data_IF_878302237157
#
_entry.id   IF_878302237157
#
_cell.length_a   1.000
_cell.length_b   1.000
_cell.length_c   1.000
_cell.angle_alpha   90.00
_cell.angle_beta   90.00
_cell.angle_gamma   90.00
#
_symmetry.space_group_name_H-M   'P 1'
#
loop_
_entity.id
_entity.type
_entity.pdbx_description
1 polymer ?
#
# COMPACT_ATOMS: atom_id res chain seq x y z
N UNK A 1 -0.67 17.53 -31.51
CA UNK A 1 -1.11 15.85 -31.37
C UNK A 1 -1.57 15.61 -30.08
N UNK A 2 -0.18 16.10 -29.46
CA UNK A 2 -0.30 15.67 -27.81
C UNK A 2 -1.55 15.85 -26.63
N UNK A 3 -1.85 17.08 -27.38
CA UNK A 3 -3.53 17.42 -26.54
C UNK A 3 -4.27 16.62 -26.69
N UNK A 4 -4.70 15.99 -28.36
CA UNK A 4 -5.56 15.54 -28.68
C UNK A 4 -5.43 13.66 -27.89
N UNK A 5 -4.70 13.53 -28.29
CA UNK A 5 -4.25 12.20 -27.58
C UNK A 5 -4.43 11.64 -25.72
N UNK A 6 -3.71 12.94 -25.26
CA UNK A 6 -4.08 13.32 -23.92
C UNK A 6 -5.80 13.22 -23.37
N UNK A 7 -6.37 14.22 -24.89
CA UNK A 7 -8.43 13.86 -24.43
C UNK A 7 -8.80 12.79 -24.74
N UNK A 8 -8.52 11.61 -25.82
CA UNK A 8 -8.29 10.48 -26.58
C UNK A 8 -8.00 9.52 -24.95
N UNK A 9 -7.18 9.61 -24.36
CA UNK A 9 -6.85 8.78 -22.83
C UNK A 9 -7.48 8.92 -22.37
N UNK A 10 -7.77 9.97 -21.73
CA UNK A 10 -9.23 10.52 -20.66
C UNK A 10 -9.94 9.82 -21.49
N UNK A 11 -10.53 10.16 -22.50
CA UNK A 11 -12.01 9.26 -22.94
C UNK A 11 -11.56 7.54 -23.03
N UNK A 12 -10.65 6.92 -23.41
CA UNK A 12 -9.94 5.46 -23.35
C UNK A 12 -10.09 5.37 -21.79
N UNK A 13 -9.40 6.15 -20.78
CA UNK A 13 -9.75 5.55 -19.56
C UNK A 13 -10.95 5.59 -18.96
N UNK A 14 -12.14 6.28 -19.00
CA UNK A 14 -13.33 6.55 -18.50
C UNK A 14 -14.05 5.34 -18.95
N UNK A 15 -13.82 4.80 -20.31
CA UNK A 15 -14.13 3.85 -20.90
C UNK A 15 -13.51 2.43 -20.53
N UNK A 16 -12.78 2.39 -19.47
CA UNK A 16 -12.34 0.87 -19.37
C UNK A 16 -12.10 0.12 -20.41
N UNK A 17 -11.23 0.80 -21.60
CA UNK A 17 -10.70 -0.25 -22.46
C UNK A 17 -9.46 -0.27 -22.44
N UNK A 18 -8.53 -1.28 -21.93
CA UNK A 18 -7.19 -1.77 -21.58
C UNK A 18 -6.54 -1.79 -22.66
N UNK A 19 -7.20 -2.41 -23.47
CA UNK A 19 -5.92 -2.67 -24.40
C UNK A 19 -5.69 -1.84 -25.86
N UNK A 20 -6.80 -0.95 -26.15
CA UNK A 20 -6.62 0.31 -26.80
C UNK A 20 -6.01 1.38 -25.85
N UNK A 21 -5.94 1.85 -24.90
CA UNK A 21 -5.89 2.42 -23.82
C UNK A 21 -4.10 2.33 -23.66
N UNK A 22 -3.82 1.18 -23.33
CA UNK A 22 -2.10 1.07 -23.93
C UNK A 22 -1.62 1.46 -25.38
N UNK A 23 -1.90 0.99 -26.21
CA UNK A 23 -1.33 1.23 -27.07
C UNK A 23 -1.16 3.14 -27.59
N UNK A 24 -2.55 3.79 -27.16
CA UNK A 24 -2.30 5.29 -26.88
C UNK A 24 -1.09 5.44 -25.98
N UNK A 25 -1.06 4.93 -24.96
CA UNK A 25 -0.15 5.11 -23.91
C UNK A 25 1.28 5.03 -24.41
N UNK A 26 1.79 4.07 -25.51
CA UNK A 26 2.81 3.44 -26.01
C UNK A 26 3.05 5.05 -27.03
N UNK A 27 2.27 5.17 -27.50
CA UNK A 27 2.09 6.33 -28.44
C UNK A 27 2.41 7.73 -27.90
N UNK A 28 1.74 7.91 -26.90
CA UNK A 28 2.35 9.21 -25.60
C UNK A 28 3.35 9.03 -25.07
N UNK A 29 3.52 8.29 -24.84
CA UNK A 29 5.17 8.02 -24.36
C UNK A 29 6.31 8.45 -25.01
N UNK A 30 5.88 7.82 -26.45
CA UNK A 30 6.93 8.39 -27.59
C UNK A 30 6.85 9.70 -28.07
N UNK A 31 5.80 10.26 -27.68
CA UNK A 31 5.85 11.82 -27.58
C UNK A 31 6.81 12.75 -26.76
N UNK A 32 6.06 11.91 -25.44
CA UNK A 32 6.63 12.23 -24.41
C UNK A 32 8.12 12.38 -24.15
N UNK A 33 8.88 11.75 -24.65
CA UNK A 33 10.39 11.73 -25.11
C UNK A 33 10.88 12.67 -26.28
N UNK A 34 10.24 12.88 -26.57
CA UNK A 34 10.49 14.56 -27.40
C UNK A 34 10.55 15.81 -27.04
N UNK A 35 10.13 16.00 -25.38
CA UNK A 35 9.77 16.82 -24.59
C UNK A 35 10.99 17.29 -24.37
N UNK A 36 11.84 18.57 -23.99
CA UNK A 36 13.50 18.20 -23.50
C UNK A 36 12.61 19.38 -22.12
N UNK A 37 11.27 19.45 -22.81
CA UNK A 37 11.11 20.35 -20.67
C UNK A 37 10.83 19.12 -19.53
N UNK A 38 11.02 18.06 -20.13
CA UNK A 38 11.43 16.89 -18.79
C UNK A 38 13.02 16.87 -18.16
N UNK A 39 12.88 15.82 -17.17
CA UNK A 39 13.86 15.64 -16.64
C UNK A 39 14.34 14.69 -18.40
N UNK A 40 15.67 14.55 -18.40
CA UNK A 40 17.07 15.47 -17.98
C UNK A 40 17.40 16.81 -18.00
N UNK A 41 16.80 17.60 -19.59
CA UNK A 41 17.75 18.36 -19.99
C UNK A 41 16.89 20.21 -18.84
N UNK A 42 15.39 19.85 -18.24
CA UNK A 42 15.18 21.19 -17.54
C UNK A 42 15.14 22.26 -18.23
N UNK A 43 15.40 22.49 -19.73
CA UNK A 43 15.27 23.70 -20.29
C UNK A 43 13.87 24.63 -19.82
N UNK A 44 13.62 26.00 -19.25
CA UNK A 44 12.82 26.63 -19.03
C UNK A 44 12.85 27.48 -20.12
N UNK A 45 11.80 26.76 -21.37
CA UNK A 45 11.13 27.40 -22.62
C UNK A 45 9.88 28.07 -22.15
N UNK A 46 9.51 28.88 -22.92
CA UNK A 46 8.04 29.53 -23.20
C UNK A 46 7.04 28.46 -23.00
N UNK A 47 6.96 27.37 -23.64
CA UNK A 47 6.52 26.25 -23.66
C UNK A 47 6.20 24.84 -22.69
N UNK A 48 7.30 25.40 -21.59
CA UNK A 48 7.62 24.27 -20.66
C UNK A 48 6.23 24.21 -20.01
N UNK A 49 6.14 25.05 -19.25
CA UNK A 49 4.68 24.85 -18.29
C UNK A 49 3.41 24.15 -18.88
N UNK A 50 3.26 24.05 -20.51
CA UNK A 50 2.12 23.28 -20.92
C UNK A 50 2.35 21.84 -21.37
N UNK A 51 3.64 21.80 -21.31
CA UNK A 51 4.43 20.52 -22.13
C UNK A 51 4.31 19.88 -20.26
N UNK A 52 4.66 20.51 -19.10
CA UNK A 52 4.25 19.63 -17.95
C UNK A 52 3.52 19.28 -17.73
N UNK A 53 2.52 20.32 -17.44
CA UNK A 53 0.90 19.92 -17.37
C UNK A 53 0.38 18.96 -18.58
N UNK A 54 0.19 18.79 -19.37
CA UNK A 54 -0.04 18.20 -20.47
C UNK A 54 0.53 16.31 -20.08
N UNK A 55 1.96 16.45 -19.48
CA UNK A 55 2.63 14.95 -19.16
C UNK A 55 2.27 14.58 -18.00
N UNK A 56 1.60 15.63 -16.90
CA UNK A 56 0.62 15.17 -15.68
C UNK A 56 -0.41 14.60 -16.32
N UNK A 57 -1.43 15.08 -17.41
CA UNK A 57 -2.63 14.87 -17.22
C UNK A 57 -2.37 13.11 -18.17
N UNK A 58 -1.38 12.98 -19.08
CA UNK A 58 -1.04 11.68 -19.52
C UNK A 58 -0.76 10.68 -18.46
N UNK A 59 0.19 10.87 -17.37
CA UNK A 59 0.61 9.89 -16.21
C UNK A 59 -0.64 9.65 -15.51
N UNK A 60 -1.59 11.09 -14.84
CA UNK A 60 -2.99 10.58 -14.53
C UNK A 60 -3.65 9.55 -15.37
N UNK A 61 -3.94 10.14 -16.51
CA UNK A 61 -4.47 8.81 -17.17
C UNK A 61 -3.74 7.82 -17.15
N UNK A 62 -2.58 7.43 -17.53
CA UNK A 62 -1.76 6.30 -17.24
C UNK A 62 -2.21 5.23 -16.05
N UNK A 63 -1.93 5.75 -14.97
CA UNK A 63 -2.55 5.51 -13.40
C UNK A 63 -3.90 4.88 -13.28
N UNK A 64 -5.02 5.70 -13.67
CA UNK A 64 -6.32 5.36 -14.43
C UNK A 64 -6.18 4.04 -14.97
N UNK A 65 -5.48 3.82 -16.23
CA UNK A 65 -5.74 2.98 -17.02
C UNK A 65 -5.12 1.53 -16.16
N UNK A 66 -4.03 1.88 -15.50
CA UNK A 66 -3.26 0.40 -14.56
C UNK A 66 -3.95 -0.09 -13.75
N UNK A 67 -4.85 1.11 -13.30
CA UNK A 67 -5.84 0.72 -12.18
C UNK A 67 -6.84 -0.24 -12.33
N UNK A 68 -7.20 -0.15 -13.94
CA UNK A 68 -8.26 -0.96 -14.65
C UNK A 68 -7.61 -2.19 -15.12
N UNK A 69 -6.48 -2.03 -15.29
CA UNK A 69 -5.86 -3.49 -15.55
C UNK A 69 -5.40 -4.08 -14.71
N UNK A 70 -5.62 -3.84 -13.76
CA UNK A 70 -5.25 -4.06 -11.99
C UNK A 70 -3.58 -4.51 -12.11
N UNK A 71 -2.77 -3.97 -12.76
CA UNK A 71 -1.22 -4.17 -12.37
C UNK A 71 -0.91 -3.72 -11.48
N UNK A 72 -0.13 -3.95 -9.90
CA UNK A 72 0.12 -3.14 -9.04
C UNK A 72 1.58 -2.76 -9.39
N UNK A 73 2.42 -3.12 -10.57
CA UNK A 73 3.47 -2.85 -10.37
C UNK A 73 3.81 -1.61 -11.54
N UNK A 74 2.66 -1.93 -12.73
CA UNK A 74 2.90 -0.89 -13.47
C UNK A 74 1.72 0.82 -12.58
N UNK A 75 0.86 0.67 -11.86
CA UNK A 75 0.71 1.54 -10.75
C UNK A 75 1.84 2.16 -10.20
N UNK A 76 2.48 1.39 -9.43
CA UNK A 76 3.82 2.13 -8.43
C UNK A 76 4.52 3.08 -9.81
N UNK A 77 4.96 1.93 -10.55
CA UNK A 77 6.02 2.94 -11.58
C UNK A 77 5.17 4.01 -12.17
N UNK A 78 3.81 4.06 -12.55
CA UNK A 78 3.56 5.22 -13.07
C UNK A 78 3.18 6.69 -12.19
N UNK A 79 2.91 5.93 -10.73
CA UNK A 79 3.24 7.06 -9.35
C UNK A 79 4.22 7.68 -9.31
N UNK A 80 5.54 6.85 -9.40
CA UNK A 80 7.01 7.31 -9.21
C UNK A 80 7.28 8.07 -10.52
N UNK A 81 6.79 8.18 -11.36
CA UNK A 81 6.51 9.21 -12.78
C UNK A 81 5.99 10.19 -12.27
N UNK A 82 4.73 10.55 -11.66
CA UNK A 82 3.85 11.29 -11.19
C UNK A 82 4.57 12.41 -10.50
N UNK A 83 5.45 11.60 -9.21
CA UNK A 83 6.33 12.43 -8.16
C UNK A 83 6.69 13.92 -8.17
N UNK A 84 7.94 13.90 -9.37
CA UNK A 84 8.44 15.50 -9.68
C UNK A 84 6.67 16.03 -10.23
N UNK A 85 6.01 16.43 -10.85
CA UNK A 85 5.00 16.81 -11.43
C UNK A 85 3.88 17.65 -9.95
N UNK A 86 3.87 16.13 -9.27
CA UNK A 86 3.09 16.49 -8.23
C UNK A 86 3.48 17.78 -6.79
N UNK A 87 5.15 17.53 -6.30
CA UNK A 87 5.90 18.24 -5.81
C UNK A 87 6.44 19.38 -6.48
N UNK A 88 7.74 18.98 -6.87
CA UNK A 88 8.80 19.75 -8.01
C UNK A 88 7.94 20.87 -8.26
N UNK A 89 7.52 20.55 -9.62
CA UNK A 89 6.90 21.27 -10.29
C UNK A 89 5.23 22.28 -10.05
N UNK A 90 4.82 21.50 -8.87
CA UNK A 90 3.63 22.81 -8.24
C UNK A 90 3.53 23.88 -8.49
N UNK A 91 4.79 24.71 -8.25
CA UNK A 91 4.48 26.29 -8.05
C UNK A 91 4.45 26.68 -9.51
N UNK A 92 4.69 26.10 -10.69
CA UNK A 92 4.89 26.31 -11.88
C UNK A 92 3.70 26.12 -12.97
N UNK A 93 2.65 24.84 -12.40
CA UNK A 93 1.74 24.06 -13.16
C UNK A 93 0.70 24.55 -12.81
N UNK A 94 0.41 24.55 -11.29
CA UNK A 94 -0.81 24.84 -10.35
C UNK A 94 -1.57 23.51 -9.82
N UNK A 95 -2.20 23.09 -9.18
CA UNK A 95 -3.23 22.22 -8.67
C UNK A 95 -3.98 21.48 -9.26
N UNK A 96 -3.64 20.20 -9.57
CA UNK A 96 -5.11 19.61 -10.07
C UNK A 96 -6.21 19.12 -9.40
N UNK A 97 -7.53 18.82 -9.91
CA UNK A 97 -8.38 18.56 -8.79
C UNK A 97 -8.57 17.10 -8.51
N UNK A 98 -7.56 16.05 -9.39
CA UNK A 98 -7.09 14.71 -8.66
C UNK A 98 -5.75 14.66 -8.42
N UNK A 99 -5.18 15.28 -7.81
CA UNK A 99 -4.04 15.44 -7.05
C UNK A 99 -3.99 14.67 -6.03
N UNK A 100 -5.12 14.80 -5.14
CA UNK A 100 -5.02 14.35 -3.69
C UNK A 100 -6.18 12.52 -3.78
N UNK A 101 -6.71 12.65 -4.83
CA UNK A 101 -6.77 11.15 -5.39
C UNK A 101 -5.64 10.55 -5.82
N UNK A 102 -4.05 10.84 -6.98
CA UNK A 102 -3.42 10.48 -6.86
C UNK A 102 -2.77 10.22 -5.78
N UNK A 103 -2.43 11.22 -4.50
CA UNK A 103 -1.47 11.00 -3.58
C UNK A 103 -2.12 9.69 -2.84
N UNK A 104 -3.60 9.54 -2.66
CA UNK A 104 -4.30 9.08 -2.02
C UNK A 104 -3.95 7.46 -2.49
N UNK A 105 -3.84 7.30 -3.99
CA UNK A 105 -3.68 6.04 -4.53
C UNK A 105 -2.14 5.50 -4.13
N UNK A 106 -1.43 6.65 -3.95
CA UNK A 106 -0.11 6.13 -3.83
C UNK A 106 0.08 5.94 -2.33
N UNK A 107 -0.24 6.40 -1.12
CA UNK A 107 -0.33 6.11 -0.06
C UNK A 107 -1.05 4.37 0.61
N UNK A 108 -2.16 4.19 -0.64
CA UNK A 108 -2.20 2.69 -0.46
C UNK A 108 -1.94 1.87 -1.61
N UNK A 109 -1.30 2.27 -2.16
CA UNK A 109 -0.09 1.27 -2.94
C UNK A 109 0.95 0.67 -1.70
N UNK A 110 1.45 1.43 -0.76
CA UNK A 110 2.70 1.52 0.03
C UNK A 110 2.35 0.65 0.83
N UNK A 111 0.69 1.10 1.46
CA UNK A 111 0.00 -0.08 2.52
C UNK A 111 0.34 -0.74 2.38
N UNK A 112 -0.34 -1.45 1.07
CA UNK A 112 -0.39 -2.81 0.53
C UNK A 112 0.65 -3.57 0.10
N UNK A 113 1.76 -2.61 0.29
CA UNK A 113 3.70 -3.34 -0.03
C UNK A 113 3.97 -3.53 1.54
N UNK A 114 3.25 -3.17 2.26
CA UNK A 114 3.93 -3.09 4.18
C UNK A 114 5.20 -1.80 3.85
N UNK A 115 5.11 -1.15 3.59
CA UNK A 115 6.24 0.02 2.88
C UNK A 115 6.06 1.18 4.19
N UNK A 116 5.58 1.08 5.19
CA UNK A 116 5.20 1.84 6.28
C UNK A 116 6.10 3.46 6.29
N UNK A 117 7.85 2.50 5.93
CA UNK A 117 8.16 4.16 6.08
C UNK A 117 8.43 5.27 5.29
N UNK A 118 7.97 4.79 3.83
CA UNK A 118 8.20 5.41 2.43
C UNK A 118 6.63 6.07 2.54
N UNK A 119 5.64 5.58 3.36
CA UNK A 119 4.19 6.07 3.81
C UNK A 119 4.45 7.17 4.48
N UNK A 120 4.86 7.24 5.92
CA UNK A 120 5.05 8.30 6.77
C UNK A 120 6.01 9.42 5.56
N UNK A 121 7.25 9.17 5.52
CA UNK A 121 7.93 10.24 4.69
C UNK A 121 6.93 10.55 3.71
N UNK A 122 6.62 10.40 3.11
CA UNK A 122 5.21 10.57 1.68
C UNK A 122 4.42 11.38 2.27
N UNK A 123 3.37 10.92 3.47
CA UNK A 123 2.60 12.08 4.28
C UNK A 123 3.29 13.38 4.87
N UNK A 124 4.87 12.95 5.33
CA UNK A 124 5.35 14.19 5.68
C UNK A 124 5.72 15.45 4.72
N UNK A 125 5.38 15.08 3.32
CA UNK A 125 5.49 15.59 2.16
C UNK A 125 4.39 16.09 2.08
N UNK A 126 2.87 16.12 2.30
CA UNK A 126 1.65 16.51 2.05
C UNK A 126 1.32 17.68 2.59
N UNK A 127 0.90 18.98 2.35
CA UNK A 127 0.60 19.69 3.15
C UNK A 127 -0.99 19.59 4.03
N UNK A 128 -0.71 19.92 5.50
CA UNK A 128 -1.96 20.15 5.99
C UNK A 128 -3.49 19.99 5.72
N UNK A 129 -3.39 20.74 4.40
CA UNK A 129 -4.69 21.29 4.05
C UNK A 129 -5.26 20.42 3.15
N UNK A 130 -4.56 19.50 2.44
CA UNK A 130 -4.91 18.26 1.68
C UNK A 130 -4.62 16.73 2.59
N UNK A 131 -4.40 16.94 3.27
CA UNK A 131 -4.83 15.74 4.13
C UNK A 131 -6.27 15.41 4.85
N UNK A 132 -6.32 16.59 4.77
CA UNK A 132 -8.13 16.62 4.94
C UNK A 132 -9.04 16.89 4.28
N UNK A 133 -8.60 15.96 2.63
CA UNK A 133 -8.85 15.43 1.96
C UNK A 133 -9.53 14.39 2.06
N UNK A 134 -10.67 13.97 1.91
CA UNK A 134 -11.44 12.78 2.34
C UNK A 134 -10.67 11.29 1.39
N UNK A 135 -10.09 11.37 0.69
CA UNK A 135 -9.34 10.60 -0.10
C UNK A 135 -8.14 10.02 0.86
N UNK A 136 -7.46 11.13 1.72
CA UNK A 136 -5.64 11.09 1.63
C UNK A 136 -6.18 10.72 3.47
N UNK A 137 -7.50 11.66 4.21
CA UNK A 137 -8.10 11.17 5.69
C UNK A 137 -8.54 9.64 5.38
N UNK A 138 -9.22 9.12 4.15
CA UNK A 138 -9.48 7.44 4.39
C UNK A 138 -8.03 6.61 4.29
N UNK A 139 -7.02 6.62 3.74
CA UNK A 139 -5.97 5.75 3.36
C UNK A 139 -5.51 6.28 5.01
N UNK A 140 -5.29 7.41 5.28
CA UNK A 140 -4.88 7.68 7.16
C UNK A 140 -5.19 7.02 7.98
N UNK A 141 -6.93 7.03 8.03
CA UNK A 141 -7.79 6.24 9.20
C UNK A 141 -7.42 4.87 8.76
N UNK A 142 -7.28 4.23 7.25
CA UNK A 142 -7.13 2.41 7.08
C UNK A 142 -5.83 2.23 7.71
N UNK A 143 -4.26 2.84 7.86
CA UNK A 143 -3.15 2.71 8.44
C UNK A 143 -3.77 2.61 9.98
N UNK A 144 -4.12 3.92 10.40
CA UNK A 144 -4.52 4.16 11.92
C UNK A 144 -5.28 2.73 12.60
N UNK A 145 -5.89 1.72 11.38
CA UNK A 145 -6.77 0.74 11.78
C UNK A 145 -5.64 -0.38 11.34
N UNK A 146 -5.14 -0.27 11.03
CA UNK A 146 -4.13 -1.20 10.94
C UNK A 146 -2.93 -1.54 11.86
N UNK A 147 -1.87 -0.41 12.23
CA UNK A 147 -1.75 -0.15 13.23
C UNK A 147 -2.18 -0.02 14.36
N UNK A 148 -3.43 -0.21 15.09
CA UNK A 148 -4.20 -0.88 16.38
C UNK A 148 -4.91 -2.27 16.16
N UNK A 149 -4.30 -2.71 15.11
CA UNK A 149 -4.95 -4.06 14.88
C UNK A 149 -6.25 -4.02 14.91
N UNK A 150 -7.25 -3.23 14.56
CA UNK A 150 -8.18 -3.21 13.85
C UNK A 150 -9.32 -3.39 13.06
N UNK A 151 -8.95 -5.19 12.69
CA UNK A 151 -9.04 -5.36 11.35
C UNK A 151 -10.51 -5.33 10.92
N UNK A 152 -11.42 -5.52 12.20
CA UNK A 152 -13.19 -5.40 11.90
C UNK A 152 -13.45 -4.03 10.78
N UNK A 153 -12.57 -2.95 11.47
CA UNK A 153 -13.05 -1.77 10.48
C UNK A 153 -12.31 -1.93 8.91
N UNK A 154 -11.20 -2.46 9.11
CA UNK A 154 -10.36 -2.26 8.05
C UNK A 154 -11.36 -3.20 6.69
N UNK A 155 -11.92 -4.00 7.34
CA UNK A 155 -12.92 -4.83 6.49
C UNK A 155 -13.83 -4.12 6.39
N UNK A 156 -14.91 -3.65 6.88
CA UNK A 156 -15.80 -2.18 7.05
C UNK A 156 -15.75 -0.82 5.94
N UNK A 157 -14.23 -1.16 6.01
CA UNK A 157 -14.24 0.14 5.29
C UNK A 157 -14.03 0.28 3.55
N UNK A 158 -14.51 -1.26 2.86
CA UNK A 158 -14.76 -1.05 1.30
C UNK A 158 -15.78 -0.44 1.09
N UNK A 159 -17.04 -0.55 2.25
CA UNK A 159 -18.23 0.38 2.13
C UNK A 159 -18.12 1.99 2.21
N UNK A 160 -17.47 2.21 2.58
CA UNK A 160 -16.71 4.01 2.53
C UNK A 160 -15.65 4.43 1.50
N UNK A 161 -15.14 3.49 0.56
CA UNK A 161 -14.37 4.12 -0.49
C UNK A 161 -15.14 5.09 -1.09
N UNK A 162 -13.80 6.12 -1.33
CA UNK A 162 -14.66 7.61 -2.41
C UNK A 162 -14.24 7.39 -3.52
N UNK A 163 -13.65 6.53 -3.98
CA UNK A 163 -13.08 6.15 -5.35
C UNK A 163 -13.02 5.25 -5.71
N UNK A 164 -13.86 4.59 -6.95
CA UNK A 164 -13.93 3.41 -7.52
C UNK A 164 -12.63 2.87 -7.67
N UNK A 165 -11.49 3.60 -8.30
CA UNK A 165 -10.13 3.20 -8.46
C UNK A 165 -9.59 2.59 -7.34
N UNK A 166 -9.67 2.62 -5.69
CA UNK A 166 -9.53 1.89 -4.76
C UNK A 166 -10.00 1.03 -4.93
N UNK A 167 -10.87 0.35 -5.53
CA UNK A 167 -11.18 -1.01 -5.05
C UNK A 167 -10.74 -2.19 -5.37
N UNK A 168 -10.08 -2.28 -6.59
CA UNK A 168 -8.84 -3.06 -6.85
C UNK A 168 -7.78 -3.25 -5.83
N UNK A 169 -7.27 -2.52 -5.48
CA UNK A 169 -5.66 -2.36 -4.03
C UNK A 169 -6.95 -3.10 -3.09
N UNK A 170 -7.48 -2.45 -2.53
CA UNK A 170 -8.61 -3.09 -0.93
C UNK A 170 -8.65 -4.40 -1.34
N UNK A 171 -9.08 -4.66 -2.63
CA UNK A 171 -9.45 -6.66 -2.77
C UNK A 171 -8.01 -6.97 -1.96
N UNK A 172 -6.84 -6.39 -2.68
CA UNK A 172 -5.39 -6.66 -2.28
C UNK A 172 -5.07 -7.16 -0.68
N UNK A 173 -5.52 -5.94 -0.12
CA UNK A 173 -5.41 -5.74 1.30
C UNK A 173 -6.55 -6.44 2.01
N UNK A 174 -7.69 -6.62 1.71
CA UNK A 174 -8.28 -7.23 2.27
C UNK A 174 -7.68 -8.86 2.70
N UNK A 175 -7.32 -9.73 1.70
CA UNK A 175 -5.96 -10.85 1.61
C UNK A 175 -4.69 -10.95 2.39
N UNK A 176 -4.18 -9.49 2.60
CA UNK A 176 -3.19 -9.69 2.83
C UNK A 176 -3.77 -9.68 4.70
N UNK A 177 -4.73 -9.09 4.76
CA UNK A 177 -5.34 -8.75 6.18
C UNK A 177 -5.53 -9.85 6.89
N UNK A 178 -6.37 -10.69 6.20
CA UNK A 178 -6.98 -11.94 6.48
C UNK A 178 -5.65 -13.35 6.73
N UNK A 179 -4.00 -12.87 6.05
CA UNK A 179 -3.47 -13.79 6.17
C UNK A 179 -2.50 -13.43 7.49
N UNK A 180 -2.47 -12.59 7.97
CA UNK A 180 -2.32 -11.82 9.51
C UNK A 180 -3.01 -11.71 10.58
N UNK A 181 -4.51 -11.80 9.92
CA UNK A 181 -5.36 -12.32 11.30
C UNK A 181 -4.81 -13.99 11.05
N UNK A 182 -4.63 -14.53 10.42
CA UNK A 182 -4.55 -15.95 10.56
C UNK A 182 -3.37 -16.32 11.23
N UNK A 183 -2.30 -15.60 10.84
CA UNK A 183 -1.13 -15.77 11.65
C UNK A 183 -1.17 -15.53 13.05
N UNK A 184 -1.88 -14.20 13.52
CA UNK A 184 -2.17 -13.89 14.79
C UNK A 184 -2.94 -15.06 15.90
N UNK A 185 -3.65 -15.66 15.30
CA UNK A 185 -4.58 -16.58 15.47
C UNK A 185 -3.83 -17.69 16.16
N UNK A 186 -3.10 -18.21 15.08
CA UNK A 186 -2.34 -19.94 14.97
C UNK A 186 -1.09 -19.01 16.23
N UNK A 187 -0.75 -18.05 16.66
CA UNK A 187 0.01 -17.26 18.18
C UNK A 187 -0.99 -17.28 18.92
N UNK A 188 -1.88 -16.90 19.01
CA UNK A 188 -2.73 -16.24 19.99
C UNK A 188 -3.27 -17.12 20.89
N UNK A 189 -4.21 -18.60 20.28
CA UNK A 189 -5.02 -19.63 20.43
C UNK A 189 -4.44 -20.70 20.66
N UNK A 190 -4.62 -21.40 21.74
CA UNK A 190 -4.56 -23.28 21.48
C UNK A 190 -5.54 -23.56 20.89
N UNK A 191 -6.76 -23.23 20.97
CA UNK A 191 -8.22 -23.46 20.14
C UNK A 191 -8.59 -22.63 19.82
N UNK A 192 -9.90 -22.33 18.99
CA UNK A 192 -11.03 -22.00 18.70
C UNK A 192 -11.96 -22.32 18.44
N UNK A 193 -13.32 -22.15 18.17
CA UNK A 193 -14.42 -22.61 17.75
C UNK A 193 -15.02 -22.40 16.55
N UNK A 194 -15.25 -22.80 15.18
CA UNK A 194 -14.98 -22.76 13.98
C UNK A 194 -15.60 -21.04 13.73
N UNK A 195 -17.21 -21.13 14.27
CA UNK A 195 -18.01 -19.50 14.86
C UNK A 195 -17.55 -18.69 14.94
N UNK A 196 -16.47 -18.85 16.04
CA UNK A 196 -15.56 -17.63 16.16
C UNK A 196 -14.44 -16.72 15.04
N UNK A 197 -13.76 -18.22 14.58
CA UNK A 197 -12.94 -18.20 13.96
C UNK A 197 -13.66 -17.71 12.28
N UNK A 198 -14.70 -18.10 12.11
CA UNK A 198 -15.62 -17.25 10.97
C UNK A 198 -16.06 -16.00 11.19
N UNK A 199 -16.29 -15.60 12.63
CA UNK A 199 -16.59 -13.89 13.00
C UNK A 199 -15.23 -13.36 12.75
N UNK A 200 -14.34 -13.37 13.05
CA UNK A 200 -12.81 -13.04 13.47
C UNK A 200 -12.25 -12.47 12.10
N UNK A 201 -12.34 -13.43 10.94
CA UNK A 201 -11.81 -13.62 9.64
C UNK A 201 -13.40 -12.86 8.67
N UNK A 202 -14.15 -12.55 9.27
CA UNK A 202 -15.25 -11.77 8.57
C UNK A 202 -15.39 -12.46 7.05
N UNK A 203 -15.55 -14.04 7.15
CA UNK A 203 -15.93 -14.53 6.20
C UNK A 203 -17.44 -14.48 5.97
N UNK A 204 -18.09 -14.78 5.00
CA UNK A 204 -19.06 -15.00 4.45
C UNK A 204 -19.97 -16.14 4.35
N UNK A 205 -19.01 -17.27 4.27
CA UNK A 205 -18.99 -18.62 4.29
C UNK A 205 -18.34 -19.52 5.48
N UNK A 206 -18.69 -21.21 5.68
CA UNK A 206 -17.90 -21.72 6.03
C UNK A 206 -17.07 -22.61 5.37
N UNK A 207 -17.61 -22.82 3.79
CA UNK A 207 -16.44 -22.80 3.13
C UNK A 207 -15.06 -22.40 2.84
N UNK A 208 -15.55 -21.21 2.83
CA UNK A 208 -14.43 -19.96 2.33
C UNK A 208 -13.46 -20.16 3.54
N UNK A 209 -13.66 -20.64 4.75
CA UNK A 209 -13.13 -20.60 6.30
C UNK A 209 -12.24 -22.28 5.90
N UNK A 210 -13.08 -23.36 5.71
CA UNK A 210 -12.42 -24.95 5.41
C UNK A 210 -11.72 -24.65 4.25
N UNK A 211 -11.56 -23.72 2.72
CA UNK A 211 -10.24 -23.84 2.00
C UNK A 211 -9.11 -23.22 2.53
N UNK A 212 -9.60 -21.74 3.44
CA UNK A 212 -8.17 -21.56 3.55
C UNK A 212 -7.32 -22.53 4.57
N UNK A 213 -8.10 -23.15 5.63
CA UNK A 213 -7.66 -24.26 6.32
C UNK A 213 -6.94 -25.26 5.65
N UNK A 214 -7.41 -25.50 4.04
CA UNK A 214 -6.75 -26.90 3.68
C UNK A 214 -5.35 -26.12 3.28
N UNK A 215 -5.19 -24.35 3.23
CA UNK A 215 -3.67 -23.86 2.99
C UNK A 215 -2.97 -23.40 4.02
N UNK A 216 -3.34 -23.93 5.24
CA UNK A 216 -2.33 -23.99 6.46
C UNK A 216 -2.24 -25.55 7.15
N UNK A 217 -1.07 -25.76 6.76
CA UNK A 217 -0.43 -27.27 7.44
C UNK A 217 -0.56 -27.49 8.98
N UNK A 218 -0.94 -26.59 10.00
CA UNK A 218 -0.92 -26.22 11.19
C UNK A 218 -2.15 -26.26 11.63
N UNK A 219 -3.83 -26.53 11.12
CA UNK A 219 -4.96 -26.52 11.89
C UNK A 219 -5.30 -27.77 11.93
N UNK A 220 -5.23 -27.70 13.15
CA UNK A 220 -6.34 -29.59 13.12
C UNK A 220 -7.82 -29.09 13.82
N UNK A 221 -8.53 -30.08 12.52
CA UNK A 221 -9.78 -29.76 12.77
C UNK A 221 -10.47 -30.91 13.76
N UNK A 222 -10.67 -30.63 15.10
CA UNK A 222 -11.34 -31.49 16.51
C UNK A 222 -13.34 -30.97 16.16
N UNK A 223 -13.81 -31.54 14.99
CA UNK A 223 -15.35 -31.47 14.79
C UNK A 223 -15.63 -30.18 14.87
N UNK A 224 -16.11 -29.36 16.19
CA UNK A 224 -16.52 -27.92 15.67
C UNK A 224 -15.10 -27.35 16.29
N UNK A 225 -14.23 -27.19 16.48
CA UNK A 225 -12.95 -26.65 17.27
C UNK A 225 -11.66 -27.09 16.55
N UNK A 226 -11.43 -25.65 16.12
CA UNK A 226 -9.72 -25.73 15.37
C UNK A 226 -8.55 -25.63 16.24
N UNK A 227 -7.79 -27.22 16.74
CA UNK A 227 -6.85 -26.58 17.49
C UNK A 227 -5.60 -26.07 16.72
N UNK A 228 -4.70 -25.47 17.24
CA UNK A 228 -3.51 -24.95 16.17
C UNK A 228 -2.09 -26.07 17.18
N UNK A 229 -1.39 -26.05 16.26
CA UNK A 229 0.10 -26.29 16.65
C UNK A 229 0.94 -25.66 17.21
N UNK A 230 0.16 -24.94 18.08
CA UNK A 230 1.39 -23.72 18.37
C UNK A 230 2.51 -24.27 18.49
N UNK A 231 3.85 -23.67 18.28
CA UNK A 231 5.11 -23.89 18.67
C UNK A 231 5.09 -23.88 20.69
N UNK A 232 5.86 -25.10 20.94
CA UNK A 232 6.10 -25.49 22.45
C UNK A 232 6.10 -23.88 23.02
N UNK A 233 5.69 -23.47 23.78
CA UNK A 233 6.55 -22.20 24.93
C UNK A 233 7.90 -22.51 25.29
N UNK A 234 8.82 -21.92 24.57
CA UNK A 234 10.18 -22.81 24.43
C UNK A 234 10.74 -22.10 26.13
N UNK A 235 10.97 -23.19 26.56
CA UNK A 235 11.11 -22.76 28.43
C UNK A 235 11.91 -21.30 28.53
N UNK A 236 11.56 -20.61 29.41
CA UNK A 236 11.98 -19.18 29.73
C UNK A 236 13.57 -19.54 30.29
N UNK A 237 13.56 -20.53 30.91
CA UNK A 237 15.15 -21.31 31.47
C UNK A 237 16.11 -20.91 30.43
N UNK A 238 15.76 -21.21 28.81
CA UNK A 238 16.99 -21.30 27.98
C UNK A 238 16.83 -19.93 27.08
N UNK A 239 15.73 -19.24 27.30
CA UNK A 239 15.90 -17.93 26.56
C UNK A 239 17.12 -16.81 27.46
N UNK A 240 16.96 -17.55 28.85
CA UNK A 240 17.92 -16.23 29.87
C UNK A 240 19.52 -16.71 29.12
N UNK A 241 20.25 -15.59 28.95
CA UNK A 241 22.04 -16.09 28.46
C UNK A 241 22.56 -15.33 29.57
N UNK A 242 22.25 -16.40 30.70
CA UNK A 242 22.98 -16.42 32.02
C UNK A 242 24.45 -16.36 32.07
N UNK A 243 25.10 -16.80 31.13
CA UNK A 243 26.40 -17.37 30.72
C UNK A 243 26.94 -15.43 30.32
N UNK A 244 25.73 -14.94 29.31
CA UNK A 244 25.89 -13.67 29.61
C UNK A 244 26.16 -12.40 29.85
N UNK A 245 25.45 -12.78 31.09
CA UNK A 245 25.26 -12.03 32.27
C UNK A 245 26.15 -11.66 32.91
N UNK A 246 26.79 -13.05 33.69
CA UNK A 246 27.68 -13.55 34.39
C UNK A 246 29.15 -12.82 33.54
N UNK A 247 29.14 -13.03 32.25
CA UNK A 247 30.45 -12.16 31.78
C UNK A 247 30.47 -10.87 31.60
N UNK A 248 29.40 -10.25 31.31
CA UNK A 248 29.37 -8.64 31.01
C UNK A 248 29.45 -8.17 33.15
N UNK A 249 29.29 -8.96 33.76
CA UNK A 249 29.30 -8.23 35.24
C UNK A 249 30.78 -8.91 35.94
N UNK A 250 31.10 -9.69 35.16
CA UNK A 250 32.72 -10.29 35.38
C UNK A 250 33.95 -8.93 34.92
N UNK A 251 33.06 -8.67 33.40
CA UNK A 251 33.98 -7.43 32.52
C UNK A 251 33.91 -6.16 33.20
N UNK A 252 32.39 -5.81 33.99
CA UNK A 252 32.14 -4.81 34.68
C UNK A 252 33.20 -4.57 36.15
N UNK A 253 32.90 -5.68 36.66
CA UNK A 253 34.01 -6.06 37.73
C UNK A 253 35.83 -5.67 37.61
N UNK A 254 36.15 -6.45 36.49
CA UNK A 254 37.60 -6.27 36.08
C UNK A 254 38.02 -4.84 35.30
N UNK A 255 37.12 -4.08 34.97
CA UNK A 255 37.17 -3.08 34.33
C UNK A 255 36.90 -1.63 35.56
N UNK A 256 36.88 -2.04 36.69
CA UNK A 256 36.69 -1.23 38.12
C UNK A 256 37.68 -1.61 39.18
N UNK A 257 38.01 -2.93 38.85
CA UNK A 257 39.84 -2.71 39.47
C UNK A 257 40.63 -2.89 38.82
N UNK A 258 40.44 -2.52 37.45
CA UNK A 258 41.87 -2.10 36.76
C UNK A 258 42.13 -0.53 37.13
N UNK A 259 42.44 -0.26 37.95
CA UNK A 259 43.80 1.14 38.41
C UNK A 259 44.03 1.83 37.28
N UNK A 260 43.28 2.73 36.77
CA UNK A 260 43.47 3.97 35.57
C UNK A 260 45.07 4.84 36.01
#
# INVERSE_FOLDING_TARGET
MAEALAKELRKTAEAGKVSSGEEVLRKAKRELTEFEALPPNTEVTRTSKKQRQLARDIYESAVVLSVAANDKAAIARHLQLLRPFNFEYRDEIGDSSRRAEMIGLELLVLLVQQELAEFHSLLELVSMKERNDKCITFVTELEQYLSEGSYNKVLGARKRTPCKTYSSLLESLEETVREEIGSCIEVSYSSISISAAQKLMNLSSQKALEDYMTSKDNWEVNGSTITFKGEPVKDLADQIPSHALIQSSLNYAHELERIV
#
